data_IF_798526748184
#
_entry.id   IF_798526748184
#
_cell.length_a   1.000
_cell.length_b   1.000
_cell.length_c   1.000
_cell.angle_alpha   90.00
_cell.angle_beta   90.00
_cell.angle_gamma   90.00
#
_symmetry.space_group_name_H-M   'P 1'
#
loop_
_entity.id
_entity.type
_entity.pdbx_description
1 polymer ?
#
# COMPACT_ATOMS: atom_id res chain seq x y z
N UNK A 1 6.30 26.38 30.62
CA UNK A 1 6.76 25.61 29.22
C UNK A 1 7.66 27.08 28.48
N UNK A 2 8.41 26.43 28.24
CA UNK A 2 9.66 27.04 27.22
C UNK A 2 8.89 27.65 25.64
N UNK A 3 8.78 28.77 24.98
CA UNK A 3 8.36 28.82 23.96
C UNK A 3 9.24 27.55 23.22
N UNK A 4 8.39 27.35 22.28
CA UNK A 4 8.36 26.29 21.03
C UNK A 4 9.36 24.78 21.42
N UNK A 5 9.04 24.17 22.73
CA UNK A 5 9.64 23.44 23.20
C UNK A 5 8.80 22.52 22.83
N UNK A 6 8.71 21.07 22.34
CA UNK A 6 7.91 20.15 22.08
C UNK A 6 8.57 19.44 22.70
N UNK A 7 7.70 18.21 22.87
CA UNK A 7 8.44 16.57 23.00
C UNK A 7 9.80 15.81 22.14
N UNK A 8 10.81 15.72 22.52
CA UNK A 8 12.02 15.07 22.02
C UNK A 8 11.65 14.27 20.99
N UNK A 9 12.11 14.19 20.04
CA UNK A 9 11.63 12.88 18.81
C UNK A 9 12.61 13.35 17.86
N UNK A 10 13.83 12.00 17.91
CA UNK A 10 14.99 12.37 16.92
C UNK A 10 14.27 12.09 15.52
N UNK A 11 13.44 12.11 14.86
CA UNK A 11 12.92 11.28 13.95
C UNK A 11 13.65 12.63 12.78
N UNK A 12 13.56 11.65 11.62
CA UNK A 12 14.76 12.16 10.50
C UNK A 12 16.24 12.74 11.03
N UNK A 13 16.80 12.11 12.50
CA UNK A 13 18.48 11.92 12.25
C UNK A 13 18.86 11.29 12.16
N UNK A 14 20.07 10.99 11.49
CA UNK A 14 20.48 9.67 11.21
C UNK A 14 21.09 8.49 12.23
N UNK A 15 21.43 9.48 13.06
CA UNK A 15 22.91 9.21 14.13
C UNK A 15 22.09 9.22 15.54
N UNK A 16 20.06 9.18 15.71
CA UNK A 16 19.74 8.99 16.98
C UNK A 16 19.22 8.05 17.18
N UNK A 17 19.61 7.58 18.23
CA UNK A 17 18.92 6.22 18.74
C UNK A 17 17.99 6.32 20.21
N UNK A 18 17.40 5.37 20.27
CA UNK A 18 16.21 5.27 21.29
C UNK A 18 16.62 5.63 22.24
N UNK A 19 17.61 5.38 23.06
CA UNK A 19 17.99 5.30 24.20
C UNK A 19 18.46 6.97 24.15
N UNK A 20 18.83 7.31 23.34
CA UNK A 20 19.03 9.18 22.95
C UNK A 20 17.79 9.95 22.84
N UNK A 21 17.11 9.18 22.43
CA UNK A 21 15.42 10.52 22.67
C UNK A 21 15.45 10.06 23.86
N UNK A 22 15.02 9.08 24.48
CA UNK A 22 14.70 8.50 26.00
C UNK A 22 15.62 9.12 27.17
N UNK A 23 16.70 9.63 26.60
CA UNK A 23 17.49 10.39 27.62
C UNK A 23 17.56 12.13 26.70
N UNK A 24 17.27 12.60 25.80
CA UNK A 24 16.82 13.87 25.48
C UNK A 24 15.68 14.57 26.40
N UNK A 25 16.50 15.65 26.35
CA UNK A 25 15.07 16.36 27.60
C UNK A 25 14.18 17.62 27.17
N UNK A 26 14.25 17.77 25.42
CA UNK A 26 13.05 18.35 24.92
C UNK A 26 13.73 18.02 23.55
N UNK A 27 13.18 19.28 22.76
CA UNK A 27 13.10 20.04 20.90
C UNK A 27 13.03 20.91 21.15
N UNK A 28 13.57 21.85 20.74
CA UNK A 28 13.33 23.37 20.34
C UNK A 28 13.19 23.94 18.86
N UNK A 29 12.25 24.66 18.55
CA UNK A 29 12.05 25.29 17.18
C UNK A 29 12.27 26.64 17.68
N UNK A 30 13.37 27.14 17.05
CA UNK A 30 13.58 28.51 16.87
C UNK A 30 12.95 29.47 15.63
N UNK A 31 12.48 30.43 15.50
CA UNK A 31 11.48 30.90 14.57
C UNK A 31 13.44 31.79 13.95
N UNK A 32 12.87 31.42 12.40
CA UNK A 32 14.09 32.64 11.04
C UNK A 32 13.06 33.39 10.44
N UNK A 33 12.90 34.90 10.69
CA UNK A 33 12.25 35.48 9.71
C UNK A 33 13.49 36.35 8.79
N UNK A 34 13.43 37.08 7.92
CA UNK A 34 14.03 37.42 6.68
C UNK A 34 13.91 39.56 7.16
N UNK A 35 12.77 39.51 7.27
CA UNK A 35 11.96 40.97 7.76
C UNK A 35 12.76 41.56 9.11
N UNK A 36 13.72 42.51 9.44
CA UNK A 36 13.22 43.28 10.74
C UNK A 36 12.27 42.96 11.72
N UNK A 37 12.51 43.19 12.96
CA UNK A 37 10.91 42.68 13.74
C UNK A 37 11.86 43.66 15.01
N UNK A 38 10.28 43.82 15.25
CA UNK A 38 10.11 45.05 16.31
C UNK A 38 10.21 44.27 17.77
N UNK A 39 10.10 44.99 18.44
CA UNK A 39 10.34 44.54 20.25
C UNK A 39 8.71 43.71 20.41
N UNK A 40 8.01 44.15 20.00
CA UNK A 40 6.02 44.21 20.65
C UNK A 40 6.01 42.86 19.41
N UNK A 41 6.52 43.13 18.57
CA UNK A 41 6.27 41.90 17.49
C UNK A 41 7.04 40.38 18.00
N UNK A 42 8.30 40.83 18.26
CA UNK A 42 8.73 39.39 19.04
C UNK A 42 8.16 39.02 20.38
N UNK A 43 7.64 39.70 21.28
CA UNK A 43 7.25 39.89 22.31
C UNK A 43 5.78 38.71 21.80
N UNK A 44 4.87 39.25 21.16
CA UNK A 44 3.93 38.81 20.61
C UNK A 44 4.18 37.23 20.47
N UNK A 45 5.16 36.78 19.60
CA UNK A 45 5.51 35.59 19.31
C UNK A 45 5.85 34.50 20.29
N UNK A 46 7.09 35.45 21.16
CA UNK A 46 7.06 34.49 22.33
C UNK A 46 5.90 34.16 22.86
N UNK A 47 5.04 34.78 23.60
CA UNK A 47 4.03 35.30 24.28
C UNK A 47 3.49 34.09 23.96
N UNK A 48 2.88 33.97 22.59
CA UNK A 48 2.18 32.53 22.11
C UNK A 48 2.73 31.65 22.26
N UNK A 49 3.97 31.55 22.04
CA UNK A 49 5.63 30.38 22.36
C UNK A 49 4.54 29.07 21.98
N UNK A 50 3.42 29.02 21.16
CA UNK A 50 2.98 27.21 21.14
C UNK A 50 2.45 27.24 19.59
N UNK A 51 3.04 26.27 19.02
CA UNK A 51 1.99 26.30 17.28
C UNK A 51 1.12 25.12 17.33
N UNK A 52 -0.03 25.41 17.04
CA UNK A 52 -1.93 24.76 16.98
C UNK A 52 -1.73 24.37 15.78
N UNK A 53 -1.81 22.61 15.73
CA UNK A 53 -2.30 21.90 14.32
C UNK A 53 -3.87 22.46 14.23
N UNK A 54 -4.45 23.03 13.30
CA UNK A 54 -5.46 23.28 13.09
C UNK A 54 -6.41 22.25 13.05
N UNK A 55 -8.31 22.63 12.93
CA UNK A 55 -8.94 22.25 12.54
C UNK A 55 -8.70 21.48 11.56
N UNK A 56 -8.33 21.75 10.78
CA UNK A 56 -8.73 21.72 9.07
C UNK A 56 -7.56 20.74 8.89
N UNK A 57 -6.54 20.24 9.65
CA UNK A 57 -6.48 18.95 9.65
C UNK A 57 -6.46 18.26 10.58
N UNK A 58 -7.21 17.98 11.33
CA UNK A 58 -8.28 17.09 12.52
C UNK A 58 -9.38 17.59 12.44
N UNK A 59 -10.21 16.77 11.83
CA UNK A 59 -11.40 16.87 12.12
C UNK A 59 -12.36 16.36 13.02
N UNK A 60 -11.54 15.41 13.57
CA UNK A 60 -11.91 14.81 14.56
C UNK A 60 -11.50 15.07 16.22
N UNK A 61 -10.44 15.61 16.32
CA UNK A 61 -9.98 16.40 17.51
C UNK A 61 -9.62 18.08 17.15
N UNK A 62 -10.32 18.69 17.78
CA UNK A 62 -10.19 20.46 17.63
C UNK A 62 -8.70 20.80 17.73
N UNK A 63 -9.08 22.13 17.49
CA UNK A 63 -7.55 22.64 17.41
C UNK A 63 -6.63 22.56 18.68
N UNK A 64 -5.16 21.77 18.49
CA UNK A 64 -4.64 21.30 19.75
C UNK A 64 -2.94 22.01 19.20
N UNK A 65 -2.29 21.92 20.04
CA UNK A 65 -1.36 22.30 20.70
C UNK A 65 0.08 21.36 20.22
N UNK A 66 1.20 21.91 19.44
CA UNK A 66 1.75 20.68 18.53
C UNK A 66 2.48 19.72 20.03
N UNK A 67 2.82 18.68 20.31
CA UNK A 67 3.17 17.68 20.87
C UNK A 67 4.64 17.48 20.61
N UNK A 68 5.19 16.88 19.53
CA UNK A 68 6.41 16.46 19.32
C UNK A 68 6.92 17.31 17.99
N UNK A 69 7.84 16.83 16.84
CA UNK A 69 8.52 17.71 15.97
C UNK A 69 7.87 17.32 15.09
N UNK A 70 7.09 15.94 14.60
CA UNK A 70 5.94 15.63 13.55
C UNK A 70 4.92 17.04 13.54
N UNK A 71 3.89 16.81 14.66
CA UNK A 71 3.01 18.02 15.30
C UNK A 71 3.54 19.39 14.31
N UNK A 72 4.51 19.78 15.30
CA UNK A 72 5.32 20.98 14.77
C UNK A 72 5.70 21.19 13.13
N UNK A 73 6.13 20.67 12.56
CA UNK A 73 6.48 20.09 11.04
C UNK A 73 5.20 20.19 10.64
N UNK A 74 4.24 19.63 10.84
CA UNK A 74 2.76 19.57 10.02
C UNK A 74 1.92 20.71 10.30
N UNK A 75 2.19 21.38 11.58
CA UNK A 75 1.37 23.03 11.58
C UNK A 75 2.27 24.20 11.47
N UNK A 76 3.85 24.17 11.72
CA UNK A 76 4.74 25.48 10.68
C UNK A 76 4.02 26.08 9.45
N UNK A 77 3.60 25.44 8.83
CA UNK A 77 3.24 25.75 7.30
C UNK A 77 2.09 27.17 7.49
N UNK A 78 1.12 26.56 8.32
CA UNK A 78 0.13 27.78 8.88
C UNK A 78 0.68 29.09 9.75
N UNK A 79 0.70 28.47 10.57
CA UNK A 79 1.51 29.54 11.85
C UNK A 79 2.49 30.22 11.41
N UNK A 80 3.49 29.85 10.63
CA UNK A 80 4.49 30.77 10.13
C UNK A 80 4.24 31.71 9.51
N UNK A 81 3.30 31.10 8.21
CA UNK A 81 2.94 32.16 7.47
C UNK A 81 2.53 33.13 7.70
N UNK A 82 1.44 33.39 8.90
CA UNK A 82 0.36 34.14 9.32
C UNK A 82 1.06 35.11 10.41
N UNK A 83 2.59 34.71 10.42
CA UNK A 83 3.30 35.57 11.20
C UNK A 83 4.55 36.22 10.65
N UNK A 84 4.56 35.82 9.23
CA UNK A 84 6.22 36.21 8.56
C UNK A 84 7.30 35.51 8.76
N UNK A 85 7.19 34.21 9.22
CA UNK A 85 8.43 33.75 9.33
C UNK A 85 8.61 32.79 8.19
N UNK A 86 10.02 32.88 7.77
CA UNK A 86 10.26 32.02 6.88
C UNK A 86 10.95 30.32 6.95
N UNK A 87 11.38 30.39 7.94
CA UNK A 87 12.09 28.93 8.29
C UNK A 87 11.42 29.16 10.36
N UNK A 88 12.15 27.13 10.71
CA UNK A 88 12.45 27.13 12.31
C UNK A 88 13.65 26.10 12.53
N UNK A 89 14.41 26.73 12.76
CA UNK A 89 15.98 25.99 13.06
C UNK A 89 15.61 24.51 14.09
N UNK A 90 15.81 23.81 14.36
CA UNK A 90 15.50 22.87 15.47
C UNK A 90 16.57 22.45 15.83
N UNK A 91 16.39 22.31 17.36
CA UNK A 91 17.60 21.60 18.20
C UNK A 91 17.08 20.67 18.91
N UNK A 92 18.19 19.28 19.79
CA UNK A 92 17.46 18.79 20.41
C UNK A 92 18.13 18.62 21.64
N UNK A 93 18.15 18.43 22.66
CA UNK A 93 18.95 18.81 23.54
C UNK A 93 19.32 17.23 24.37
N UNK A 94 20.68 16.55 23.81
CA UNK A 94 20.79 15.06 23.78
C UNK A 94 21.89 15.41 24.70
N UNK A 95 22.11 13.83 25.74
CA UNK A 95 22.64 13.31 26.27
C UNK A 95 24.32 12.87 26.26
N UNK A 96 25.33 13.86 26.43
CA UNK A 96 26.82 13.79 25.69
C UNK A 96 27.66 12.77 26.44
N UNK A 97 27.94 13.25 27.98
CA UNK A 97 28.69 12.64 28.62
C UNK A 97 28.66 13.60 30.58
N UNK A 98 27.32 11.83 30.96
CA UNK A 98 27.08 11.87 32.26
C UNK A 98 25.74 12.96 31.83
N UNK A 99 25.26 14.00 33.11
CA UNK A 99 24.15 14.85 32.52
C UNK A 99 24.70 16.32 32.00
N UNK A 100 25.63 16.09 31.37
CA UNK A 100 25.72 17.26 30.33
C UNK A 100 25.00 16.72 29.08
N UNK A 101 24.37 18.31 28.79
CA UNK A 101 23.38 18.16 27.59
C UNK A 101 23.47 19.11 26.86
N UNK A 102 23.65 18.71 25.33
CA UNK A 102 24.41 20.04 24.68
C UNK A 102 23.07 19.91 23.15
N UNK A 103 23.30 21.21 22.93
CA UNK A 103 21.99 21.43 21.93
C UNK A 103 22.68 21.24 20.47
N UNK A 104 22.06 20.01 20.08
CA UNK A 104 22.29 19.26 19.14
C UNK A 104 21.21 20.16 17.69
N UNK A 105 21.48 20.46 16.74
CA UNK A 105 21.55 21.18 15.75
C UNK A 105 20.89 19.90 15.00
N UNK A 106 19.62 19.73 14.77
CA UNK A 106 18.21 19.10 14.01
C UNK A 106 18.01 18.95 12.46
N UNK A 107 18.69 20.74 12.08
CA UNK A 107 18.45 21.38 10.59
C UNK A 107 17.25 21.85 10.55
N UNK A 108 17.34 22.62 9.56
CA UNK A 108 16.24 23.86 9.45
C UNK A 108 15.05 23.47 8.45
N UNK A 109 13.92 23.42 8.52
CA UNK A 109 12.25 23.49 7.46
C UNK A 109 11.66 25.03 7.58
N UNK A 110 11.73 25.07 6.30
CA UNK A 110 11.40 26.15 5.71
C UNK A 110 9.39 26.46 6.42
N UNK A 111 9.06 27.56 6.40
CA UNK A 111 7.89 27.51 6.63
C UNK A 111 7.16 27.58 5.23
N UNK A 112 6.41 26.46 4.82
CA UNK A 112 5.83 26.19 3.31
C UNK A 112 4.99 25.43 3.28
N UNK A 113 3.95 25.67 2.47
CA UNK A 113 2.48 24.77 2.83
C UNK A 113 2.64 23.35 2.13
N UNK A 114 2.80 22.50 2.56
CA UNK A 114 3.20 21.07 2.06
C UNK A 114 2.13 19.94 2.38
N UNK A 115 1.27 20.06 0.74
CA UNK A 115 0.27 19.35 0.57
C UNK A 115 -0.23 17.96 1.16
N UNK A 116 1.02 16.87 0.70
CA UNK A 116 1.30 16.02 1.39
C UNK A 116 1.38 15.41 2.81
N UNK A 117 1.67 16.10 3.63
CA UNK A 117 1.27 16.50 5.38
C UNK A 117 -0.06 16.10 5.64
N UNK A 118 -1.33 16.20 4.95
CA UNK A 118 -2.82 16.26 4.97
C UNK A 118 -2.64 14.61 4.59
N UNK A 119 -1.99 13.86 4.39
CA UNK A 119 -2.35 12.39 4.31
C UNK A 119 -1.84 11.68 6.07
N UNK A 120 -1.34 12.23 6.53
CA UNK A 120 -0.63 12.11 7.53
C UNK A 120 -2.66 12.22 8.60
N UNK A 121 -3.13 13.08 8.33
CA UNK A 121 -4.79 13.21 8.87
C UNK A 121 -5.29 12.10 8.75
N UNK A 122 -5.52 11.10 8.36
CA UNK A 122 -5.83 9.87 8.08
C UNK A 122 -5.85 9.08 9.06
N UNK A 123 -4.10 8.99 9.80
CA UNK A 123 -3.55 7.85 10.57
C UNK A 123 -4.04 8.95 12.16
N UNK A 124 -4.68 10.13 12.04
CA UNK A 124 -5.26 10.67 13.46
C UNK A 124 -6.52 9.66 14.35
N UNK A 125 -7.25 9.53 13.10
CA UNK A 125 -8.14 8.44 13.07
C UNK A 125 -7.88 7.63 14.42
N UNK A 126 -9.24 7.28 15.17
CA UNK A 126 -9.06 6.15 16.20
C UNK A 126 -7.97 6.48 16.98
N UNK A 127 -7.20 7.83 16.98
CA UNK A 127 -5.93 8.27 18.03
C UNK A 127 -5.05 6.81 17.71
N UNK A 128 -4.89 6.92 16.73
CA UNK A 128 -4.24 5.47 16.03
C UNK A 128 -2.76 5.98 16.10
N UNK A 129 -2.00 7.14 15.77
CA UNK A 129 -0.84 7.37 15.74
C UNK A 129 -0.33 7.47 17.30
N UNK A 130 -1.44 8.34 18.40
CA UNK A 130 -1.45 8.35 19.64
C UNK A 130 -1.43 7.15 20.39
N UNK A 131 -1.62 6.03 20.05
CA UNK A 131 -1.52 4.73 20.54
C UNK A 131 -0.75 3.75 20.20
N UNK A 132 -0.10 4.03 18.71
CA UNK A 132 1.26 2.86 18.17
C UNK A 132 2.19 3.17 19.42
N UNK A 133 2.01 5.16 19.27
CA UNK A 133 3.18 5.62 20.14
C UNK A 133 3.22 5.01 21.10
N UNK A 134 2.49 5.54 22.13
CA UNK A 134 1.77 5.09 23.67
C UNK A 134 2.82 3.30 23.62
N UNK A 135 2.34 2.51 22.78
CA UNK A 135 2.48 1.19 23.21
C UNK A 135 3.86 0.55 22.29
N UNK A 136 4.63 1.30 21.44
CA UNK A 136 6.00 1.40 21.25
C UNK A 136 6.99 2.26 22.56
N UNK A 137 6.42 2.74 23.71
CA UNK A 137 7.45 3.15 24.52
C UNK A 137 6.79 2.38 25.66
N UNK A 138 5.96 1.43 25.72
CA UNK A 138 5.83 0.73 26.71
C UNK A 138 7.05 -0.63 27.00
N UNK A 139 7.29 -1.11 28.24
CA UNK A 139 8.39 -2.12 28.28
C UNK A 139 7.77 -3.29 27.84
N UNK A 140 6.48 -3.37 27.47
CA UNK A 140 5.67 -4.37 26.84
C UNK A 140 5.38 -4.74 25.46
N UNK A 141 6.25 -3.78 24.91
CA UNK A 141 6.39 -3.92 23.45
C UNK A 141 7.29 -4.82 22.65
N UNK A 142 7.13 -5.18 21.84
CA UNK A 142 8.02 -6.37 21.28
C UNK A 142 9.22 -5.29 19.79
N UNK A 143 10.58 -5.89 20.06
CA UNK A 143 11.41 -4.79 19.33
C UNK A 143 11.29 -4.47 18.07
N UNK A 144 9.93 -5.47 17.57
CA UNK A 144 9.92 -5.13 15.80
C UNK A 144 8.88 -4.06 15.81
N UNK A 145 8.03 -4.07 16.82
CA UNK A 145 6.75 -2.53 16.97
C UNK A 145 7.61 -1.88 17.07
N UNK A 146 8.80 -1.67 17.93
CA UNK A 146 9.15 -0.51 18.36
C UNK A 146 10.51 0.11 16.90
N UNK A 147 10.84 -0.76 16.18
CA UNK A 147 11.37 -0.48 15.18
C UNK A 147 10.70 -0.02 13.70
N UNK A 148 9.37 -0.85 14.16
CA UNK A 148 8.14 -0.47 12.71
C UNK A 148 7.77 1.01 12.66
N UNK A 149 7.35 1.58 14.65
CA UNK A 149 6.98 2.75 14.70
C UNK A 149 7.80 3.92 14.55
N UNK A 150 9.64 3.52 14.83
CA UNK A 150 10.23 4.27 14.31
C UNK A 150 10.25 4.83 12.51
N UNK A 151 10.14 3.92 12.34
CA UNK A 151 10.20 3.53 10.37
C UNK A 151 9.39 4.09 9.97
N UNK A 152 7.85 3.94 10.82
CA UNK A 152 6.72 4.65 10.07
C UNK A 152 7.16 6.25 10.88
N UNK A 153 7.56 6.90 12.04
CA UNK A 153 7.94 8.33 12.05
C UNK A 153 8.27 9.09 11.50
N UNK A 154 9.44 8.31 11.11
CA UNK A 154 10.85 8.89 10.29
C UNK A 154 10.62 9.01 8.91
N UNK A 155 9.64 8.17 8.38
CA UNK A 155 8.80 8.51 6.47
C UNK A 155 7.54 9.81 6.80
N UNK A 156 6.72 9.34 8.15
CA UNK A 156 5.69 10.73 8.16
C UNK A 156 7.00 12.44 8.30
N UNK A 157 7.85 11.86 9.15
CA UNK A 157 8.46 13.12 9.10
C UNK A 157 8.84 13.58 8.18
N UNK A 158 9.20 12.83 7.31
CA UNK A 158 9.95 13.40 6.07
C UNK A 158 9.12 13.65 5.27
N UNK A 159 8.06 13.03 5.21
CA UNK A 159 6.71 13.25 3.96
C UNK A 159 6.24 15.13 4.58
N UNK A 160 6.51 15.09 5.67
CA UNK A 160 5.86 16.76 6.26
C UNK A 160 6.97 18.06 6.04
N UNK A 161 8.15 17.03 5.62
CA UNK A 161 9.36 18.34 5.43
C UNK A 161 10.28 18.20 4.34
N UNK A 162 10.38 17.61 3.59
CA UNK A 162 10.96 17.24 2.18
C UNK A 162 9.74 17.74 1.14
N UNK A 163 10.40 18.66 0.00
CA UNK A 163 9.73 18.93 -1.00
C UNK A 163 8.83 18.22 -2.21
N UNK A 164 9.66 17.05 -1.75
CA UNK A 164 9.44 16.25 -2.97
C UNK A 164 8.97 14.98 -2.43
N UNK A 165 7.50 15.01 -2.17
CA UNK A 165 6.69 14.25 -1.52
C UNK A 165 6.69 12.09 -1.90
N UNK A 166 7.16 12.22 -2.93
CA UNK A 166 6.55 11.21 -3.83
C UNK A 166 7.24 9.77 -3.25
N UNK A 167 8.97 10.01 -3.14
CA UNK A 167 9.35 8.75 -2.04
C UNK A 167 8.86 8.72 -0.69
N UNK A 168 9.11 9.69 -0.06
CA UNK A 168 8.13 9.57 1.55
C UNK A 168 7.01 8.95 1.50
N UNK A 169 6.06 9.21 1.08
CA UNK A 169 4.91 9.11 0.54
C UNK A 169 5.04 7.24 0.39
N UNK A 170 5.36 6.93 -0.64
CA UNK A 170 5.64 5.60 -1.20
C UNK A 170 6.59 4.76 0.43
N UNK A 171 7.79 5.56 1.05
CA UNK A 171 7.95 4.78 2.58
C UNK A 171 7.31 4.62 3.92
N UNK A 172 6.55 5.67 3.64
CA UNK A 172 5.52 5.64 4.60
C UNK A 172 4.58 4.71 4.53
N UNK A 173 3.43 4.65 3.04
CA UNK A 173 3.32 3.32 2.82
C UNK A 173 3.57 1.89 3.29
N UNK A 174 4.75 1.89 2.95
CA UNK A 174 5.82 0.37 3.19
C UNK A 174 5.92 0.30 4.78
N UNK A 175 6.04 1.41 5.47
CA UNK A 175 6.19 1.76 7.09
C UNK A 175 4.46 1.25 7.68
N UNK A 176 3.50 1.71 7.07
CA UNK A 176 2.21 1.78 7.41
C UNK A 176 1.88 -0.17 7.28
N UNK A 177 2.10 -0.84 6.10
CA UNK A 177 2.03 -2.05 6.07
C UNK A 177 2.92 -2.61 7.19
N UNK A 178 4.11 -2.44 7.34
CA UNK A 178 4.66 -3.44 7.99
C UNK A 178 4.48 -3.04 9.80
N UNK A 179 3.83 -2.09 10.40
CA UNK A 179 2.75 -1.82 11.49
C UNK A 179 1.97 -2.78 11.55
N UNK A 180 1.02 -3.07 9.94
CA UNK A 180 -0.37 -3.38 10.49
C UNK A 180 0.39 -4.94 10.64
N UNK A 181 1.37 -5.41 9.85
CA UNK A 181 1.71 -6.76 9.74
C UNK A 181 2.55 -7.29 11.34
N UNK A 182 3.36 -6.08 11.66
CA UNK A 182 3.76 -6.46 13.09
C UNK A 182 3.03 -6.71 14.42
N UNK A 183 1.94 -5.69 14.02
CA UNK A 183 1.02 -5.73 15.18
C UNK A 183 -0.16 -6.83 14.91
N UNK A 184 -0.32 -7.33 14.22
CA UNK A 184 -1.13 -8.42 13.87
C UNK A 184 -0.61 -9.72 14.16
N UNK A 185 0.63 -9.92 14.18
CA UNK A 185 1.36 -10.70 14.52
C UNK A 185 1.45 -11.04 16.65
N UNK A 186 0.74 -10.01 17.01
CA UNK A 186 0.77 -9.95 18.32
C UNK A 186 -0.59 -9.71 19.19
N UNK A 187 -0.54 -10.65 19.63
CA UNK A 187 -2.10 -10.62 20.75
C UNK A 187 -1.91 -9.42 21.94
N UNK A 188 -1.37 -9.35 22.30
CA UNK A 188 -0.79 -7.94 23.31
C UNK A 188 -1.25 -6.88 22.60
N UNK A 189 -0.74 -6.79 21.43
CA UNK A 189 -0.56 -5.27 20.61
C UNK A 189 -1.88 -5.27 20.36
N UNK A 190 -3.35 -6.14 19.88
CA UNK A 190 -4.18 -5.58 19.63
C UNK A 190 -4.97 -5.39 20.50
N UNK A 191 -5.13 -5.18 21.95
CA UNK A 191 -5.74 -4.79 23.03
C UNK A 191 -5.22 -3.35 23.00
N UNK A 192 -4.17 -2.92 22.39
CA UNK A 192 -3.42 -1.64 22.92
C UNK A 192 -3.46 -0.73 21.65
N UNK A 193 -3.51 -0.94 20.39
CA UNK A 193 -3.43 -0.68 18.94
C UNK A 193 -4.36 -1.15 18.21
N UNK A 194 -5.04 -0.06 17.69
CA UNK A 194 -5.78 -0.94 16.61
C UNK A 194 -5.56 -0.96 15.29
N UNK A 195 -6.27 -1.77 14.44
CA UNK A 195 -5.58 -2.32 12.79
C UNK A 195 -5.10 -0.52 12.67
N UNK A 196 -4.48 -0.37 11.39
CA UNK A 196 -4.13 0.94 10.71
C UNK A 196 -5.39 1.44 10.09
N UNK A 197 -5.64 2.50 10.46
CA UNK A 197 -7.24 3.16 9.90
C UNK A 197 -6.98 2.95 8.44
N UNK A 198 -8.02 3.13 7.75
CA UNK A 198 -8.57 2.86 5.81
C UNK A 198 -7.63 4.28 5.36
N UNK A 199 -6.54 4.28 4.23
CA UNK A 199 -6.06 5.68 3.71
C UNK A 199 -7.13 5.76 2.76
N UNK A 200 -6.63 7.33 2.65
CA UNK A 200 -7.24 7.82 1.39
C UNK A 200 -6.46 7.34 -0.07
N UNK A 201 -7.68 7.90 -1.55
CA UNK A 201 -6.95 7.62 -2.98
C UNK A 201 -5.48 8.83 -2.96
N UNK A 202 -5.55 10.00 -1.77
CA UNK A 202 -4.30 10.70 -2.26
C UNK A 202 -3.15 10.12 -2.00
N UNK A 203 -2.83 9.37 -1.42
CA UNK A 203 -1.38 8.46 -0.77
C UNK A 203 -1.24 7.56 -2.11
N UNK A 204 -2.11 7.07 -3.23
CA UNK A 204 -2.05 6.42 -4.31
C UNK A 204 -1.12 7.21 -5.18
N UNK A 205 -2.10 8.65 -5.35
CA UNK A 205 -1.90 9.69 -6.57
C UNK A 205 0.09 10.05 -6.44
N UNK A 206 -0.03 10.08 -4.81
CA UNK A 206 1.68 10.64 -4.04
C UNK A 206 2.63 9.26 -4.50
N UNK A 207 2.91 8.43 -3.84
CA UNK A 207 3.26 7.24 -4.08
C UNK A 207 3.48 6.77 -5.21
N UNK A 208 3.01 6.74 -5.96
CA UNK A 208 3.30 6.06 -7.71
C UNK A 208 4.42 6.50 -8.15
N UNK A 209 5.33 5.70 -8.43
CA UNK A 209 6.68 5.86 -9.18
C UNK A 209 6.42 5.21 -10.64
N UNK A 210 5.02 4.92 -10.96
CA UNK A 210 5.30 4.42 -12.61
C UNK A 210 5.87 2.92 -12.48
N UNK A 211 6.71 2.14 -11.66
CA UNK A 211 6.92 1.08 -11.38
C UNK A 211 6.20 -0.08 -11.95
N UNK A 212 6.63 -1.13 -11.98
CA UNK A 212 5.95 -2.81 -12.64
C UNK A 212 5.14 -3.32 -10.90
N UNK A 213 6.20 -2.99 -9.73
CA UNK A 213 6.17 -3.26 -8.53
C UNK A 213 4.91 -2.61 -7.53
N UNK A 214 4.79 -1.26 -8.49
CA UNK A 214 3.69 -0.65 -7.35
C UNK A 214 2.61 -0.78 -8.36
N UNK A 215 2.42 -1.00 -9.75
CA UNK A 215 1.46 -1.12 -10.46
C UNK A 215 0.63 -2.78 -9.68
N UNK A 216 1.49 -3.65 -9.98
CA UNK A 216 0.71 -4.87 -9.49
C UNK A 216 0.13 -5.10 -7.79
N UNK A 217 1.02 -4.40 -6.99
CA UNK A 217 0.80 -4.19 -5.62
C UNK A 217 -0.63 -3.65 -5.83
N UNK A 218 -0.94 -2.48 -6.16
CA UNK A 218 -1.83 -1.63 -6.41
C UNK A 218 -3.29 -2.75 -7.10
N UNK A 219 -3.26 -3.27 -7.66
CA UNK A 219 -3.29 -3.90 -8.54
C UNK A 219 -4.20 -5.20 -7.57
N UNK A 220 -3.46 -5.62 -6.91
CA UNK A 220 -4.13 -6.51 -5.85
C UNK A 220 -3.99 -5.83 -4.98
N UNK A 221 -3.97 -5.03 -3.91
CA UNK A 221 -4.63 -4.42 -3.34
C UNK A 221 -6.04 -3.78 -3.25
N UNK A 222 -6.47 -3.61 -4.19
CA UNK A 222 -7.85 -3.25 -5.34
C UNK A 222 -8.43 -4.42 -5.32
N UNK A 223 -8.26 -5.85 -5.22
CA UNK A 223 -9.22 -6.72 -4.86
C UNK A 223 -9.99 -6.99 -3.89
N UNK A 224 -11.12 -6.80 -3.69
CA UNK A 224 -12.39 -6.63 -3.06
C UNK A 224 -13.42 -7.59 -3.03
N UNK A 225 -13.87 -8.17 -1.39
CA UNK A 225 -15.23 -8.84 -2.13
C UNK A 225 -16.19 -8.87 -3.20
N UNK A 226 -16.64 -9.58 -3.93
CA UNK A 226 -16.55 -11.14 -3.17
C UNK A 226 -15.12 -11.87 -3.41
N UNK A 227 -14.15 -11.42 -4.08
CA UNK A 227 -12.73 -12.20 -3.56
C UNK A 227 -12.11 -11.83 -2.31
N UNK A 228 -11.50 -12.38 -1.50
CA UNK A 228 -10.97 -12.39 -0.22
C UNK A 228 -10.00 -10.73 -0.38
N UNK A 229 -10.08 -9.68 0.45
CA UNK A 229 -9.55 -8.85 0.64
C UNK A 229 -8.06 -8.80 0.86
N UNK A 230 -6.86 -8.50 0.02
CA UNK A 230 -5.74 -8.63 0.50
C UNK A 230 -5.26 -8.13 1.28
N UNK A 231 -6.05 -7.19 2.13
CA UNK A 231 -5.95 -6.56 3.56
C UNK A 231 -6.20 -7.67 4.54
N UNK A 232 -7.27 -8.69 4.80
CA UNK A 232 -7.51 -9.71 5.08
C UNK A 232 -6.29 -10.81 5.10
N UNK A 233 -5.53 -11.44 4.10
CA UNK A 233 -5.27 -12.22 3.41
C UNK A 233 -3.81 -12.00 4.37
N UNK A 234 -3.20 -10.40 3.94
CA UNK A 234 -1.95 -10.38 4.88
C UNK A 234 -2.04 -10.03 6.51
N UNK A 235 -3.13 -9.52 6.91
CA UNK A 235 -3.57 -9.46 8.01
C UNK A 235 -4.71 -9.42 8.86
N UNK A 236 -4.76 -10.35 10.27
CA UNK A 236 -6.04 -10.73 11.07
C UNK A 236 -7.13 -10.04 11.04
N UNK A 237 -7.95 -9.50 10.44
CA UNK A 237 -8.98 -7.83 10.40
C UNK A 237 -9.73 -8.89 9.98
N UNK A 238 -10.98 -8.21 10.20
CA UNK A 238 -12.45 -7.89 10.13
C UNK A 238 -12.47 -7.73 8.27
N UNK A 239 -13.81 -8.24 7.99
CA UNK A 239 -13.97 -7.28 6.48
C UNK A 239 -13.57 -5.55 6.21
N UNK A 240 -14.19 -5.04 7.67
CA UNK A 240 -14.10 -3.83 7.42
C UNK A 240 -12.40 -3.01 8.27
N UNK A 241 -11.79 -4.07 8.04
CA UNK A 241 -10.25 -3.38 8.59
C UNK A 241 -10.45 -2.67 10.21
N UNK A 242 -11.41 -2.81 10.82
CA UNK A 242 -11.41 -1.81 11.80
C UNK A 242 -10.72 -2.39 13.11
N UNK A 243 -11.09 -3.87 12.87
CA UNK A 243 -10.71 -4.45 14.81
C UNK A 243 -10.17 -5.80 13.93
N UNK A 244 -9.15 -6.38 15.19
CA UNK A 244 -8.32 -7.03 15.03
C UNK A 244 -9.23 -9.05 15.18
N UNK A 245 -8.88 -9.61 14.09
CA UNK A 245 -9.69 -10.90 14.10
C UNK A 245 -8.63 -11.89 13.89
N UNK A 246 -7.78 -12.41 14.90
CA UNK A 246 -6.53 -13.25 15.56
C UNK A 246 -7.27 -15.01 14.72
N UNK A 247 -8.15 -15.16 15.08
CA UNK A 247 -8.85 -16.13 14.76
C UNK A 247 -9.16 -16.44 13.21
N UNK A 248 -9.17 -15.38 12.85
CA UNK A 248 -9.72 -15.59 11.21
C UNK A 248 -8.61 -16.47 10.21
N UNK A 249 -9.87 -17.10 9.76
CA UNK A 249 -9.07 -18.30 8.36
C UNK A 249 -8.88 -17.59 7.27
N UNK A 250 -8.76 -16.10 7.07
CA UNK A 250 -8.86 -15.47 5.94
C UNK A 250 -7.11 -14.82 5.84
N UNK A 251 -6.51 -14.82 6.78
CA UNK A 251 -5.19 -14.70 7.19
C UNK A 251 -4.36 -15.93 6.45
N UNK A 252 -3.63 -15.62 5.94
CA UNK A 252 -2.68 -16.49 5.32
C UNK A 252 -1.17 -16.71 5.65
N UNK A 253 -1.09 -15.47 7.04
CA UNK A 253 0.79 -15.83 7.31
C UNK A 253 1.96 -16.09 6.60
N UNK A 254 1.84 -15.65 5.01
CA UNK A 254 2.76 -15.65 3.97
C UNK A 254 4.31 -14.56 4.25
N UNK A 255 5.13 -14.50 4.06
CA UNK A 255 5.80 -13.62 4.23
C UNK A 255 6.87 -13.42 3.03
N UNK A 256 6.46 -14.18 2.17
CA UNK A 256 7.38 -13.91 0.85
C UNK A 256 5.82 -13.53 -0.04
N UNK A 257 5.85 -13.44 -1.61
CA UNK A 257 4.86 -12.84 -2.54
C UNK A 257 4.41 -14.17 -3.12
N UNK A 258 5.03 -15.10 -3.77
CA UNK A 258 4.75 -15.85 -4.32
C UNK A 258 4.09 -17.12 -3.81
N UNK A 259 4.41 -17.28 -2.57
CA UNK A 259 3.62 -18.19 -1.80
C UNK A 259 2.25 -17.40 -1.33
N UNK A 260 2.36 -16.41 -1.25
CA UNK A 260 0.74 -15.10 -0.51
C UNK A 260 -0.24 -15.47 -1.46
N UNK A 261 0.34 -15.11 -2.78
CA UNK A 261 -0.60 -14.90 -3.98
C UNK A 261 -0.96 -16.24 -4.50
N UNK A 262 -0.04 -17.17 -4.28
CA UNK A 262 -1.25 -18.51 -5.01
C UNK A 262 -1.74 -19.41 -3.54
N UNK A 263 -1.76 -19.12 -2.30
CA UNK A 263 -2.60 -19.36 -1.18
C UNK A 263 -3.72 -18.36 -1.11
N UNK A 264 -3.73 -16.89 -1.64
CA UNK A 264 -4.69 -16.52 -1.32
C UNK A 264 -5.69 -16.84 -3.25
N UNK A 265 -4.95 -17.34 -4.13
CA UNK A 265 -6.03 -17.75 -5.03
C UNK A 265 -6.59 -19.39 -5.35
N UNK A 266 -5.65 -20.18 -4.40
CA UNK A 266 -6.48 -21.07 -3.75
C UNK A 266 -7.31 -20.93 -2.76
N UNK A 267 -7.37 -20.12 -1.90
CA UNK A 267 -8.86 -19.75 -1.15
C UNK A 267 -9.83 -19.09 -1.56
N UNK A 268 -9.55 -18.03 -2.94
CA UNK A 268 -10.30 -17.77 -3.58
C UNK A 268 -11.22 -18.74 -4.48
N UNK A 269 -10.67 -19.77 -4.88
CA UNK A 269 -10.78 -20.79 -5.63
C UNK A 269 -12.02 -21.64 -4.40
N UNK A 270 -11.96 -21.69 -3.49
CA UNK A 270 -12.77 -22.55 -2.22
C UNK A 270 -14.11 -21.52 -1.79
N UNK A 271 -13.88 -20.16 -2.23
CA UNK A 271 -15.38 -19.28 -1.71
C UNK A 271 -16.41 -19.76 -2.54
N UNK A 272 -17.12 -19.28 -2.04
CA UNK A 272 -18.65 -19.40 -2.95
C UNK A 272 -18.66 -18.31 -4.31
N UNK A 273 -19.00 -19.07 -5.25
CA UNK A 273 -19.21 -18.19 -6.51
C UNK A 273 -20.29 -16.80 -5.59
N UNK A 274 -19.84 -15.36 -6.46
CA UNK A 274 -20.89 -14.19 -5.94
C UNK A 274 -21.97 -14.43 -6.58
N UNK A 275 -23.04 -13.45 -5.98
CA UNK A 275 -24.09 -13.43 -6.66
C UNK A 275 -24.45 -12.52 -7.63
N UNK A 276 -24.60 -12.15 -8.73
CA UNK A 276 -25.00 -11.01 -9.40
C UNK A 276 -24.77 -9.60 -8.71
N UNK A 277 -24.84 -9.84 -7.47
CA UNK A 277 -25.64 -8.54 -6.21
C UNK A 277 -24.47 -7.78 -5.72
N UNK A 278 -23.19 -9.39 -5.80
CA UNK A 278 -21.68 -8.90 -5.22
C UNK A 278 -20.62 -8.51 -6.40
N UNK A 279 -21.34 -8.83 -7.90
CA UNK A 279 -20.46 -8.90 -8.64
C UNK A 279 -19.76 -7.12 -9.63
N UNK A 280 -20.15 -5.83 -8.56
CA UNK A 280 -19.65 -4.57 -8.75
C UNK A 280 -18.39 -4.74 -8.60
N UNK A 281 -18.34 -4.57 -7.32
CA UNK A 281 -17.16 -4.55 -6.60
C UNK A 281 -15.72 -4.92 -7.61
N UNK A 282 -15.72 -6.33 -7.38
CA UNK A 282 -14.44 -6.68 -8.26
C UNK A 282 -13.93 -6.08 -9.67
N UNK A 283 -15.31 -5.71 -10.44
CA UNK A 283 -15.25 -4.89 -11.77
C UNK A 283 -14.70 -3.41 -11.81
N UNK A 284 -15.32 -2.67 -10.79
CA UNK A 284 -15.01 -1.72 -10.66
C UNK A 284 -12.85 -1.79 -10.29
N UNK A 285 -12.98 -2.24 -9.33
CA UNK A 285 -11.39 -2.26 -9.00
C UNK A 285 -10.79 -2.55 -10.08
N UNK A 286 -10.72 -3.80 -11.11
CA UNK A 286 -10.25 -4.14 -12.05
C UNK A 286 -9.90 -3.24 -13.07
N UNK A 287 -11.48 -2.18 -13.11
CA UNK A 287 -11.33 -1.15 -14.25
C UNK A 287 -10.28 0.16 -13.88
N UNK A 288 -10.25 0.89 -12.54
CA UNK A 288 -9.80 1.43 -12.06
C UNK A 288 -7.99 1.43 -11.60
N UNK A 289 -7.57 -0.08 -11.19
CA UNK A 289 -6.63 0.27 -10.34
C UNK A 289 -6.17 -1.34 -11.39
N UNK A 290 -6.50 -1.89 -12.47
CA UNK A 290 -5.94 -3.39 -12.75
C UNK A 290 -5.01 -2.97 -13.20
N UNK A 291 -3.43 -4.15 -13.22
CA UNK A 291 -2.70 -4.18 -13.68
C UNK A 291 -2.36 -4.31 -15.14
N UNK A 292 -1.83 -3.78 -15.81
CA UNK A 292 -1.36 -3.83 -17.22
C UNK A 292 -0.32 -5.09 -17.45
N UNK A 293 -0.72 -5.43 -18.64
CA UNK A 293 0.02 -6.49 -19.48
C UNK A 293 1.77 -6.57 -19.57
N UNK A 294 2.15 -5.12 -19.50
CA UNK A 294 3.48 -5.06 -19.36
C UNK A 294 4.10 -5.70 -17.91
N UNK A 295 3.84 -4.25 -16.63
CA UNK A 295 3.98 -4.93 -15.40
C UNK A 295 3.62 -6.73 -15.41
N UNK A 296 2.74 -7.61 -15.86
CA UNK A 296 2.40 -9.04 -15.58
C UNK A 296 3.86 -9.82 -16.39
N UNK A 297 3.84 -8.90 -17.35
CA UNK A 297 5.43 -9.56 -18.28
C UNK A 297 6.44 -9.59 -17.46
N UNK A 298 6.79 -8.33 -16.51
CA UNK A 298 8.07 -8.24 -15.89
C UNK A 298 8.08 -8.90 -14.61
N UNK A 299 6.56 -9.21 -14.27
CA UNK A 299 6.67 -10.25 -13.08
C UNK A 299 6.95 -11.62 -13.33
N UNK A 300 6.48 -12.05 -14.64
CA UNK A 300 6.82 -13.68 -15.08
C UNK A 300 8.10 -13.53 -15.18
N UNK A 301 8.61 -12.44 -16.30
CA UNK A 301 10.07 -12.59 -16.80
C UNK A 301 11.06 -12.00 -15.56
N UNK A 302 10.92 -11.64 -14.70
CA UNK A 302 11.90 -10.99 -13.79
C UNK A 302 12.98 -11.41 -13.34
N UNK A 303 14.20 -10.87 -13.88
CA UNK A 303 15.46 -11.75 -14.08
C UNK A 303 16.13 -12.03 -12.47
N UNK A 304 16.60 -13.66 -13.19
CA UNK A 304 17.17 -14.10 -11.26
C UNK A 304 17.55 -13.49 -10.32
N UNK A 305 18.57 -12.66 -10.64
CA UNK A 305 19.11 -11.67 -9.95
C UNK A 305 18.91 -10.56 -9.42
N UNK A 306 17.32 -10.54 -10.09
CA UNK A 306 16.67 -9.44 -9.49
C UNK A 306 14.98 -9.21 -8.53
N UNK A 307 15.12 -11.23 -9.11
CA UNK A 307 13.21 -11.34 -8.71
C UNK A 307 13.19 -11.19 -7.08
N UNK A 308 13.83 -11.82 -6.42
CA UNK A 308 14.13 -11.40 -5.35
C UNK A 308 13.79 -10.14 -4.60
N UNK A 309 14.17 -9.19 -5.27
CA UNK A 309 13.95 -7.49 -4.43
C UNK A 309 12.70 -6.92 -5.79
N UNK A 310 12.26 -7.20 -6.38
CA UNK A 310 11.25 -7.18 -7.28
C UNK A 310 9.97 -8.01 -6.19
N UNK A 311 9.82 -8.63 -5.43
CA UNK A 311 8.91 -9.50 -4.93
C UNK A 311 8.97 -8.90 -3.64
N UNK A 312 10.08 -8.50 -2.99
CA UNK A 312 10.13 -8.12 -1.60
C UNK A 312 9.50 -6.45 -1.55
N UNK A 313 10.02 -5.76 -2.89
CA UNK A 313 9.55 -4.81 -2.65
C UNK A 313 8.25 -4.60 -3.31
N UNK A 314 7.62 -5.62 -4.23
CA UNK A 314 5.93 -5.67 -4.53
C UNK A 314 4.96 -6.02 -3.14
N UNK A 315 5.85 -6.77 -2.56
CA UNK A 315 4.94 -7.34 -1.31
C UNK A 315 5.19 -5.97 -0.03
N UNK A 316 6.28 -5.37 0.01
CA UNK A 316 6.46 -4.47 0.83
C UNK A 316 5.04 -3.02 0.19
N UNK A 317 4.74 -2.79 -0.78
CA UNK A 317 3.97 -1.96 -1.30
C UNK A 317 2.70 -2.69 -1.08
N UNK A 318 2.27 -3.54 -1.46
CA UNK A 318 1.09 -4.30 -1.41
C UNK A 318 0.48 -4.65 0.47
N UNK A 319 1.32 -4.43 0.97
CA UNK A 319 1.08 -4.24 2.69
C UNK A 319 0.45 -2.91 2.54
N UNK A 320 1.04 -2.08 2.47
CA UNK A 320 0.65 -0.43 2.53
C UNK A 320 -0.50 -0.39 1.92
N UNK A 321 -0.28 -0.36 0.44
CA UNK A 321 -1.43 -0.72 -0.03
C UNK A 321 -2.76 -0.99 -0.33
N UNK A 322 -2.88 -2.15 0.49
CA UNK A 322 -4.63 -3.03 1.16
C UNK A 322 -4.70 -2.26 2.13
N UNK A 323 -4.24 -1.41 2.68
CA UNK A 323 -5.12 -0.41 3.59
C UNK A 323 -5.83 0.71 2.94
N UNK A 324 -5.61 0.92 2.24
CA UNK A 324 -6.90 1.76 1.18
C UNK A 324 -8.22 1.05 1.50
N UNK A 325 -8.57 2.22 1.43
CA UNK A 325 -10.57 2.24 1.50
C UNK A 325 -10.48 2.01 -0.60
N UNK A 326 -11.50 0.50 -0.46
CA UNK A 326 -11.42 0.07 -2.23
C UNK A 326 -13.01 0.39 -2.32
N UNK A 327 -13.68 1.38 -1.65
CA UNK A 327 -14.68 1.96 -1.83
C UNK A 327 -14.61 3.13 -3.35
N UNK A 328 -13.50 3.68 -3.07
CA UNK A 328 -13.02 4.82 -3.74
C UNK A 328 -12.02 4.26 -4.85
N UNK A 329 -12.24 4.55 -6.38
CA UNK A 329 -12.09 4.57 -7.56
C UNK A 329 -9.94 5.11 -6.85
N UNK A 330 -9.55 4.14 -7.43
CA UNK A 330 -7.95 5.03 -7.18
C UNK A 330 -7.26 5.21 -8.33
N UNK A 331 -7.38 6.65 -8.52
CA UNK A 331 -6.74 7.23 -9.56
C UNK A 331 -5.07 7.24 -9.96
N UNK A 332 -4.70 6.54 -11.07
CA UNK A 332 -3.56 5.64 -11.32
C UNK A 332 -3.18 6.70 -12.29
N UNK A 333 -1.83 7.20 -12.42
CA UNK A 333 -1.05 7.62 -13.48
C UNK A 333 -1.52 6.98 -15.14
N UNK A 334 -2.18 7.95 -15.80
CA UNK A 334 -2.21 7.11 -17.36
C UNK A 334 -0.50 6.29 -18.01
N UNK A 335 -1.05 5.58 -18.51
CA UNK A 335 -0.10 4.58 -19.41
C UNK A 335 0.15 4.58 -20.66
N UNK A 336 0.86 4.43 -21.18
CA UNK A 336 0.75 4.06 -22.70
C UNK A 336 0.41 3.02 -23.15
N UNK A 337 0.07 2.51 -24.33
CA UNK A 337 -0.74 1.31 -24.37
C UNK A 337 0.40 0.46 -24.62
N UNK A 338 -0.07 -0.82 -23.83
CA UNK A 338 1.21 -2.00 -23.95
C UNK A 338 1.29 -2.75 -24.78
N UNK A 339 2.86 -2.57 -25.13
CA UNK A 339 3.70 -3.64 -26.70
C UNK A 339 4.00 -5.18 -25.96
N UNK A 340 3.40 -5.21 -24.86
CA UNK A 340 4.41 -6.50 -24.15
C UNK A 340 3.39 -7.55 -24.66
N UNK A 341 3.94 -9.04 -25.50
CA UNK A 341 3.80 -9.93 -25.41
C UNK A 341 3.77 -11.32 -24.77
N UNK A 342 2.55 -11.89 -24.32
CA UNK A 342 2.31 -12.87 -23.20
C UNK A 342 1.86 -14.27 -24.30
N UNK A 343 2.48 -15.43 -23.76
CA UNK A 343 2.51 -16.44 -24.67
C UNK A 343 1.02 -17.04 -24.85
N UNK A 344 0.61 -17.74 -25.33
CA UNK A 344 -0.49 -18.02 -25.44
C UNK A 344 -1.06 -19.16 -24.57
N UNK A 345 -0.49 -19.78 -24.19
CA UNK A 345 -0.28 -20.30 -22.68
C UNK A 345 -0.94 -20.02 -22.01
N UNK A 346 -0.27 -18.42 -21.36
CA UNK A 346 -0.18 -17.76 -20.07
C UNK A 346 -1.59 -17.10 -20.23
N UNK A 347 -2.22 -16.43 -21.53
CA UNK A 347 -3.72 -16.04 -21.90
C UNK A 347 -4.52 -17.01 -21.60
N UNK A 348 -4.27 -18.61 -21.80
CA UNK A 348 -5.71 -19.61 -21.69
C UNK A 348 -5.67 -19.45 -20.31
N UNK A 349 -4.47 -20.25 -19.39
CA UNK A 349 -4.61 -19.90 -18.04
C UNK A 349 -5.31 -18.50 -17.63
N UNK A 350 -5.25 -17.27 -18.04
CA UNK A 350 -5.32 -15.95 -17.29
C UNK A 350 -7.47 -15.79 -17.50
N UNK A 351 -7.20 -16.42 -18.68
CA UNK A 351 -8.89 -16.85 -18.89
C UNK A 351 -9.77 -17.43 -18.06
N UNK A 352 -8.87 -18.48 -18.24
CA UNK A 352 -9.63 -19.97 -17.05
C UNK A 352 -9.77 -19.50 -15.44
N UNK A 353 -8.76 -18.70 -15.10
CA UNK A 353 -8.75 -18.31 -13.55
C UNK A 353 -9.27 -16.73 -13.61
N UNK A 354 -10.12 -16.36 -14.37
CA UNK A 354 -10.83 -15.05 -14.58
C UNK A 354 -12.11 -15.13 -13.79
N UNK A 355 -12.97 -14.96 -13.15
CA UNK A 355 -13.93 -14.60 -12.30
C UNK A 355 -15.31 -14.71 -13.84
N UNK A 356 -15.75 -15.33 -13.78
CA UNK A 356 -16.77 -15.61 -14.98
C UNK A 356 -17.59 -14.33 -14.97
N UNK A 357 -18.08 -13.40 -14.04
CA UNK A 357 -18.76 -12.38 -14.25
C UNK A 357 -18.28 -11.86 -14.43
N UNK A 358 -16.83 -11.57 -14.33
CA UNK A 358 -16.27 -10.31 -15.23
C UNK A 358 -15.98 -10.94 -16.52
N UNK A 359 -15.63 -12.02 -17.03
CA UNK A 359 -15.69 -12.43 -18.92
C UNK A 359 -16.75 -12.44 -19.28
N UNK A 360 -18.22 -12.29 -18.54
CA UNK A 360 -19.61 -12.18 -19.02
C UNK A 360 -19.59 -10.71 -19.05
N UNK A 361 -19.19 -9.96 -18.19
CA UNK A 361 -19.23 -7.72 -18.46
C UNK A 361 -18.42 -7.50 -19.83
N UNK A 362 -17.57 -9.04 -20.41
CA UNK A 362 -16.73 -7.97 -21.17
C UNK A 362 -16.84 -8.67 -22.23
N UNK A 363 -18.00 -9.28 -22.68
CA UNK A 363 -18.65 -10.07 -23.62
C UNK A 363 -17.48 -11.34 -24.35
N UNK A 364 -17.18 -11.92 -23.24
CA UNK A 364 -15.65 -12.97 -23.37
C UNK A 364 -16.46 -14.26 -22.94
N UNK A 365 -17.63 -14.00 -22.16
CA UNK A 365 -18.36 -15.70 -22.45
C UNK A 365 -19.50 -15.32 -22.40
N UNK A 366 -20.56 -16.14 -22.75
CA UNK A 366 -22.35 -16.25 -22.48
C UNK A 366 -22.35 -16.53 -21.49
N UNK A 367 -23.63 -15.62 -21.15
CA UNK A 367 -24.65 -15.40 -19.67
C UNK A 367 -24.91 -17.07 -18.98
N UNK A 368 -24.86 -18.32 -20.08
CA UNK A 368 -25.65 -19.61 -20.07
C UNK A 368 -24.44 -20.45 -19.78
N UNK A 369 -23.19 -20.25 -20.22
CA UNK A 369 -22.14 -21.00 -19.95
C UNK A 369 -21.60 -21.26 -18.62
N UNK A 370 -21.42 -22.80 -18.09
CA UNK A 370 -20.97 -23.03 -16.95
C UNK A 370 -19.42 -22.66 -16.92
N UNK A 371 -19.20 -22.26 -15.72
CA UNK A 371 -17.66 -21.52 -15.81
C UNK A 371 -17.06 -22.33 -14.25
N UNK A 372 -17.07 -23.25 -14.47
CA UNK A 372 -16.45 -24.12 -12.59
C UNK A 372 -14.67 -23.69 -12.86
N UNK A 373 -14.88 -23.25 -10.99
CA UNK A 373 -13.34 -23.01 -10.67
C UNK A 373 -12.26 -24.24 -10.92
N UNK A 374 -10.95 -23.71 -11.25
CA UNK A 374 -9.69 -24.74 -12.14
C UNK A 374 -8.54 -25.22 -11.17
N UNK A 375 -9.56 -25.61 -10.06
CA UNK A 375 -9.27 -25.92 -8.81
C UNK A 375 -7.82 -26.83 -9.26
N UNK A 376 -7.98 -27.62 -9.74
CA UNK A 376 -6.74 -29.21 -10.63
C UNK A 376 -5.56 -27.96 -10.76
N UNK A 377 -5.92 -27.68 -11.78
CA UNK A 377 -4.42 -26.60 -12.88
C UNK A 377 -4.19 -25.69 -11.67
N UNK A 378 -4.61 -25.12 -10.38
CA UNK A 378 -4.41 -24.49 -9.48
C UNK A 378 -2.95 -25.48 -8.47
N UNK A 379 -3.36 -26.36 -8.54
CA UNK A 379 -2.95 -27.80 -7.89
C UNK A 379 -1.63 -28.28 -8.57
N UNK A 380 -1.81 -28.17 -9.75
CA UNK A 380 -0.95 -28.99 -10.77
C UNK A 380 0.31 -27.24 -10.94
N UNK A 381 0.10 -26.44 -11.01
CA UNK A 381 0.43 -24.96 -11.00
C UNK A 381 1.61 -24.79 -9.49
N UNK A 382 0.80 -25.18 -8.66
CA UNK A 382 1.67 -25.30 -7.35
C UNK A 382 2.96 -26.02 -6.89
N UNK A 383 2.68 -27.40 -7.60
CA UNK A 383 3.35 -28.28 -7.69
C UNK A 383 4.20 -28.19 -8.84
N UNK A 384 4.79 -27.30 -9.58
CA UNK A 384 5.23 -26.97 -10.97
C UNK A 384 4.69 -27.52 -12.15
N UNK A 385 3.77 -28.59 -12.05
CA UNK A 385 2.96 -29.27 -13.44
C UNK A 385 2.62 -28.44 -14.32
N UNK A 386 3.18 -27.27 -15.32
CA UNK A 386 2.96 -26.32 -15.86
C UNK A 386 2.04 -26.94 -17.57
N UNK A 387 2.59 -27.80 -17.56
CA UNK A 387 2.02 -28.77 -19.02
C UNK A 387 0.65 -29.11 -18.76
N UNK A 388 0.74 -29.71 -17.44
CA UNK A 388 -0.36 -30.35 -17.23
C UNK A 388 -1.61 -29.40 -16.89
N UNK A 389 -1.09 -28.38 -16.34
CA UNK A 389 -2.14 -26.85 -15.73
C UNK A 389 -2.81 -26.58 -17.42
N UNK A 390 -1.67 -26.30 -18.65
CA UNK A 390 -1.73 -25.50 -19.27
C UNK A 390 -3.08 -26.87 -20.52
N UNK A 391 -2.44 -27.75 -20.16
CA UNK A 391 -3.62 -29.04 -21.07
C UNK A 391 -5.05 -28.97 -20.30
N UNK A 392 -4.95 -28.82 -18.81
CA UNK A 392 -5.98 -28.75 -18.30
C UNK A 392 -7.29 -27.31 -18.89
N UNK A 393 -6.74 -26.17 -18.28
CA UNK A 393 -7.05 -24.67 -19.03
C UNK A 393 -8.01 -25.01 -20.80
N UNK A 394 -6.76 -25.37 -21.49
CA UNK A 394 -6.96 -25.58 -22.86
C UNK A 394 -8.36 -26.39 -23.43
N UNK A 395 -8.46 -27.32 -22.57
CA UNK A 395 -9.82 -28.08 -22.46
C UNK A 395 -10.78 -27.68 -22.36
N UNK A 396 -10.89 -26.43 -21.15
CA UNK A 396 -11.88 -25.89 -20.82
C UNK A 396 -12.30 -25.30 -21.79
N UNK A 397 -11.51 -24.25 -21.82
CA UNK A 397 -11.56 -23.08 -23.27
C UNK A 397 -12.52 -23.58 -24.38
N UNK A 398 -12.02 -25.11 -24.60
CA UNK A 398 -12.89 -25.81 -25.67
C UNK A 398 -14.18 -26.56 -25.23
N UNK A 399 -14.36 -26.83 -23.81
CA UNK A 399 -15.70 -26.97 -23.56
C UNK A 399 -16.83 -26.27 -23.26
N UNK A 400 -16.54 -24.63 -23.71
CA UNK A 400 -16.79 -23.46 -23.20
C UNK A 400 -17.13 -23.12 -24.32
N UNK A 401 -16.49 -23.53 -25.63
CA UNK A 401 -17.36 -23.18 -27.05
C UNK A 401 -16.65 -21.60 -27.11
N UNK A 402 -15.75 -21.51 -26.89
CA UNK A 402 -15.08 -20.16 -27.15
C UNK A 402 -14.17 -20.36 -28.45
N UNK A 403 -14.07 -18.99 -29.47
CA UNK A 403 -13.48 -18.94 -30.37
C UNK A 403 -12.54 -19.45 -30.58
N UNK A 404 -11.54 -20.53 -30.30
CA UNK A 404 -9.98 -20.53 -30.30
C UNK A 404 -9.70 -21.45 -31.24
N UNK A 405 -8.54 -21.06 -31.83
CA UNK A 405 -8.27 -21.81 -33.10
C UNK A 405 -8.50 -23.31 -33.27
N UNK A 406 -8.71 -23.91 -34.41
CA UNK A 406 -9.17 -25.51 -34.67
C UNK A 406 -7.95 -26.05 -34.33
N UNK A 407 -6.92 -25.67 -35.33
CA UNK A 407 -5.59 -26.18 -35.07
C UNK A 407 -4.10 -25.17 -34.45
N UNK A 408 -3.39 -25.38 -33.69
CA UNK A 408 -3.04 -26.70 -33.81
C UNK A 408 -4.32 -27.31 -32.36
N UNK A 409 -4.82 -28.42 -32.02
CA UNK A 409 -5.14 -28.82 -31.21
C UNK A 409 -4.24 -29.49 -29.77
N UNK A 410 -3.62 -29.84 -29.81
CA UNK A 410 -2.59 -29.57 -28.87
C UNK A 410 -2.54 -28.43 -28.10
N UNK A 411 -2.39 -28.26 -26.61
CA UNK A 411 -2.42 -26.76 -25.93
C UNK A 411 -1.01 -26.57 -26.46
N UNK A 412 -0.58 -24.84 -25.83
CA UNK A 412 0.41 -24.36 -26.79
C UNK A 412 1.41 -24.46 -25.34
N UNK A 413 2.51 -24.71 -25.83
CA UNK A 413 3.69 -24.83 -25.01
C UNK A 413 4.22 -23.58 -23.98
N UNK A 414 4.67 -24.00 -22.86
CA UNK A 414 4.96 -22.92 -22.28
C UNK A 414 6.61 -23.38 -21.28
N UNK A 415 7.60 -23.42 -22.37
CA UNK A 415 8.80 -23.98 -21.40
C UNK A 415 9.04 -22.61 -20.33
N UNK A 416 10.09 -23.28 -19.19
CA UNK A 416 10.88 -22.13 -18.76
C UNK A 416 10.35 -21.50 -17.62
N UNK A 417 8.86 -21.61 -17.82
CA UNK A 417 8.74 -20.56 -16.24
C UNK A 417 8.38 -21.46 -15.37
N UNK A 418 8.62 -20.79 -13.89
CA UNK A 418 7.73 -21.67 -12.77
C UNK A 418 6.41 -21.22 -12.49
N UNK A 419 6.28 -23.08 -12.27
CA UNK A 419 4.74 -22.77 -11.84
C UNK A 419 3.85 -22.21 -10.71
N UNK A 420 4.42 -21.78 -9.55
CA UNK A 420 4.42 -21.61 -8.01
C UNK A 420 4.24 -20.01 -8.56
N UNK A 421 5.11 -19.46 -9.60
CA UNK A 421 5.27 -17.35 -10.15
C UNK A 421 4.20 -17.39 -11.14
N UNK A 422 3.99 -18.61 -12.02
CA UNK A 422 2.77 -18.59 -12.86
C UNK A 422 1.35 -18.47 -12.26
N UNK A 423 1.13 -19.39 -11.13
CA UNK A 423 -0.31 -19.10 -10.45
C UNK A 423 -0.18 -18.04 -9.62
N UNK A 424 0.71 -17.15 -8.95
CA UNK A 424 0.94 -16.13 -8.43
C UNK A 424 0.36 -15.26 -9.40
N UNK A 425 0.92 -14.84 -10.54
CA UNK A 425 0.52 -14.09 -11.62
C UNK A 425 -0.97 -14.20 -12.03
N UNK A 426 -1.96 -15.42 -11.80
CA UNK A 426 -3.41 -15.63 -12.24
C UNK A 426 -4.07 -14.79 -11.15
N UNK A 427 -3.35 -14.49 -9.86
CA UNK A 427 -3.86 -13.42 -8.82
C UNK A 427 -4.39 -12.12 -9.35
N UNK A 428 -3.09 -11.91 -10.00
CA UNK A 428 -3.31 -10.42 -10.68
C UNK A 428 -4.64 -9.79 -10.96
N UNK A 429 -5.17 -8.76 -11.01
CA UNK A 429 -6.32 -8.60 -11.54
C UNK A 429 -6.02 -7.43 -13.08
N UNK A 430 -5.80 -7.83 -14.14
CA UNK A 430 -5.80 -7.02 -15.24
C UNK A 430 -6.31 -5.90 -14.90
N UNK A 431 -6.35 -4.80 -15.84
CA UNK A 431 -7.36 -3.86 -16.35
C UNK A 431 -8.01 -4.66 -17.94
N UNK A 432 -9.58 -4.20 -17.10
CA UNK A 432 -10.17 -4.86 -18.45
C UNK A 432 -9.70 -4.44 -20.38
N UNK A 433 -9.41 -3.77 -20.40
CA UNK A 433 -8.81 -3.43 -21.91
C UNK A 433 -7.47 -4.18 -22.36
N UNK A 434 -7.01 -4.28 -21.12
CA UNK A 434 -5.36 -5.29 -21.41
C UNK A 434 -5.96 -7.04 -21.46
N UNK A 435 -7.33 -7.25 -20.67
CA UNK A 435 -8.13 -8.54 -20.66
C UNK A 435 -8.96 -8.56 -21.85
N UNK A 436 -9.41 -7.79 -22.09
CA UNK A 436 -9.86 -8.04 -23.76
C UNK A 436 -9.12 -7.93 -25.10
N UNK A 437 -7.91 -7.14 -24.96
CA UNK A 437 -6.84 -7.23 -26.08
C UNK A 437 -6.03 -8.31 -25.81
N UNK A 438 -5.82 -8.77 -24.92
CA UNK A 438 -5.05 -10.77 -24.45
C UNK A 438 -6.31 -11.86 -24.98
N UNK A 439 -7.40 -11.31 -24.57
CA UNK A 439 -8.48 -12.29 -25.16
C UNK A 439 -8.65 -12.36 -26.59
N UNK A 440 -8.58 -11.29 -27.50
CA UNK A 440 -9.02 -10.80 -29.14
C UNK A 440 -7.77 -11.49 -29.32
N UNK A 441 -6.21 -11.95 -28.77
CA UNK A 441 -4.95 -12.45 -29.30
C UNK A 441 -5.19 -13.92 -29.79
N UNK A 442 -6.01 -14.43 -28.69
CA UNK A 442 -5.93 -15.89 -28.46
C UNK A 442 -7.38 -16.33 -29.17
N UNK A 443 -8.60 -15.84 -29.09
CA UNK A 443 -9.96 -15.45 -29.61
C UNK A 443 -9.95 -15.38 -30.81
N UNK A 444 -10.24 -16.23 -31.89
CA UNK A 444 -11.05 -15.65 -33.69
C UNK A 444 -12.00 -14.40 -33.37
N UNK A 445 -11.72 -13.11 -33.91
CA UNK A 445 -12.73 -12.75 -33.80
C UNK A 445 -14.08 -12.89 -34.74
N UNK A 446 -15.10 -12.82 -34.07
CA UNK A 446 -15.81 -13.22 -35.09
C UNK A 446 -15.95 -12.33 -36.56
N UNK A 447 -16.29 -13.34 -37.73
CA UNK A 447 -16.06 -13.01 -38.84
C UNK A 447 -17.34 -11.46 -39.18
N UNK A 448 -17.04 -10.51 -39.29
CA UNK A 448 -17.95 -9.49 -39.25
C UNK A 448 -19.12 -10.28 -40.61
N UNK A 449 -20.39 -9.98 -40.13
CA UNK A 449 -21.12 -10.58 -40.78
C UNK A 449 -21.36 -10.25 -42.05
N UNK A 450 -21.31 -10.96 -43.20
CA UNK A 450 -21.52 -10.50 -44.70
C UNK A 450 -23.12 -9.80 -44.62
N UNK A 451 -23.09 -8.28 -44.43
CA UNK A 451 -24.59 -7.69 -44.75
C UNK A 451 -25.10 -7.97 -46.48
#
# INVERSE_FOLDING_TARGET
AFPFAVRPRLAGVATGGAADEAAARGELWLPLWQRPCSYPELSALLAEGRVTLGRRLNRQTGARAARDGLDFARAIASYGADRGLSAFERYAFTMRAGKAYLATPLGRITVERRPAADLITDLDRNAFLDRLRSHARSDTAAAAVRSAARRLDDALFALATVPEAGEPAQRALIALGEVQRVLGASRKAHEAVPPVPRLQSDWVQRADDGSAEFRLALALAASGPPVLPMRMALAPVDVDGRAWQPDSREHLGQRALVPLLGAALRRRLLLPQPTPEDAPYETVAARTSGANVTALADFLHAAPQNVAAFDARTLALLRGLALLDPSRPQTVRRQPASTAMLPAACIALLLVFTPRQRLVALDLLDQDCPWPAPREAAARLAAGDVAGAVGLAWRRLRSARLPIPSHPHAPPQLPGLDGPRLLAALTVPLHDAALKNLAGRLLRQPAPSAS
#
